data_IF_673289572226
#
_entry.id   IF_673289572226
#
_cell.length_a   1.000
_cell.length_b   1.000
_cell.length_c   1.000
_cell.angle_alpha   90.00
_cell.angle_beta   90.00
_cell.angle_gamma   90.00
#
_symmetry.space_group_name_H-M   'P 1'
#
loop_
_entity.id
_entity.type
_entity.pdbx_description
1 polymer ?
#
# COMPACT_ATOMS: atom_id res chain seq x y z
N UNK A 1 11.50 -3.18 -20.86
CA UNK A 1 10.21 -4.20 -20.20
C UNK A 1 9.08 -3.84 -18.98
N UNK A 2 7.84 -3.86 -18.75
CA UNK A 2 6.79 -3.74 -17.73
C UNK A 2 7.28 -4.65 -17.11
N UNK A 3 7.75 -4.79 -15.65
CA UNK A 3 7.44 -6.21 -14.90
C UNK A 3 6.27 -6.51 -14.12
N UNK A 4 5.24 -4.91 -13.48
CA UNK A 4 4.13 -5.13 -13.08
C UNK A 4 3.37 -4.04 -12.85
N UNK A 5 2.72 -3.41 -12.83
CA UNK A 5 1.51 -2.18 -12.87
C UNK A 5 0.99 -2.26 -11.29
N UNK A 6 1.52 -1.02 -10.23
CA UNK A 6 0.76 -1.26 -9.25
C UNK A 6 -0.25 0.22 -9.14
N UNK A 7 -1.66 -0.23 -8.60
CA UNK A 7 -2.61 0.52 -9.18
C UNK A 7 -2.88 1.08 -7.99
N UNK A 8 -3.10 2.37 -7.70
CA UNK A 8 -3.54 2.97 -6.64
C UNK A 8 -4.65 4.34 -6.51
N UNK A 9 -5.58 4.35 -5.47
CA UNK A 9 -6.47 5.60 -5.99
C UNK A 9 -5.68 7.04 -5.41
N UNK A 10 -4.54 7.63 -5.34
CA UNK A 10 -3.88 8.61 -4.70
C UNK A 10 -2.81 8.87 -4.83
N UNK A 11 -1.91 10.07 -5.25
CA UNK A 11 -0.17 10.14 -5.46
C UNK A 11 -0.01 9.95 -3.77
N UNK A 12 -0.93 10.07 -2.99
CA UNK A 12 -0.08 10.21 -1.64
C UNK A 12 -0.10 8.29 -1.51
N UNK A 13 -0.72 7.62 -1.60
CA UNK A 13 -0.34 6.03 -1.63
C UNK A 13 0.58 5.68 -2.31
N UNK A 14 0.92 6.24 -3.60
CA UNK A 14 1.80 6.12 -4.75
C UNK A 14 3.13 6.31 -4.00
N UNK A 15 3.52 7.96 -2.97
CA UNK A 15 4.13 8.13 -2.19
C UNK A 15 4.88 6.91 -0.81
N UNK A 16 4.11 6.75 -0.48
CA UNK A 16 3.95 5.57 0.59
C UNK A 16 4.47 4.41 0.62
N UNK A 17 3.84 4.05 -0.71
CA UNK A 17 4.37 2.37 -1.45
C UNK A 17 5.91 2.62 -1.59
N UNK A 18 5.90 3.27 -2.99
CA UNK A 18 7.28 3.63 -3.37
C UNK A 18 8.68 4.04 -2.84
N UNK A 19 8.30 5.03 -1.27
CA UNK A 19 9.29 4.87 -0.15
C UNK A 19 9.26 3.36 0.24
N UNK A 20 8.50 3.03 0.90
CA UNK A 20 8.56 1.57 1.38
C UNK A 20 8.96 0.15 0.88
N UNK A 21 8.54 0.36 -0.68
CA UNK A 21 9.32 -1.08 -1.48
C UNK A 21 10.74 -0.67 -1.48
N UNK A 22 11.63 -1.52 -1.69
CA UNK A 22 13.32 -2.09 -1.94
C UNK A 22 13.21 -1.79 -3.11
N UNK A 23 14.10 -0.67 -3.73
CA UNK A 23 14.47 -0.15 -4.99
C UNK A 23 15.05 -0.96 -6.21
N UNK A 24 15.46 -2.70 -5.58
CA UNK A 24 15.53 -3.69 -6.20
C UNK A 24 13.87 -4.19 -7.03
N UNK A 25 12.83 -3.90 -6.27
CA UNK A 25 11.60 -4.58 -6.69
C UNK A 25 10.95 -3.76 -7.39
N UNK A 26 11.23 -2.56 -7.84
CA UNK A 26 10.78 -1.43 -8.32
C UNK A 26 11.22 -1.10 -9.73
N UNK A 27 12.14 -2.27 -9.75
CA UNK A 27 12.61 -1.87 -11.45
C UNK A 27 11.74 -3.12 -12.26
N UNK A 28 11.43 -1.77 -12.89
CA UNK A 28 10.39 -2.01 -14.25
C UNK A 28 9.04 -2.55 -13.88
N UNK A 29 8.61 -1.65 -12.49
CA UNK A 29 7.40 -1.23 -11.92
C UNK A 29 6.76 -0.25 -12.11
N UNK A 30 6.10 0.21 -12.77
CA UNK A 30 4.99 1.15 -12.95
C UNK A 30 3.86 1.67 -12.16
N UNK A 31 3.57 2.46 -11.87
CA UNK A 31 2.65 3.12 -10.63
C UNK A 31 1.57 3.69 -11.65
N UNK A 32 0.25 3.54 -11.34
CA UNK A 32 -0.89 4.61 -12.24
C UNK A 32 -1.95 4.10 -10.71
N UNK A 33 -1.84 5.97 -11.19
CA UNK A 33 -3.06 6.54 -10.18
C UNK A 33 -4.38 6.54 -10.73
N UNK A 34 -5.52 6.39 -9.97
CA UNK A 34 -6.69 7.05 -10.27
C UNK A 34 -6.96 8.14 -9.60
N UNK A 35 -8.85 8.20 -9.63
CA UNK A 35 -9.21 9.24 -9.09
C UNK A 35 -10.67 7.97 -8.31
N UNK A 36 -10.50 7.78 -7.27
CA UNK A 36 -11.50 6.75 -6.31
C UNK A 36 -11.11 5.41 -6.87
N UNK A 37 -11.60 4.88 -5.87
CA UNK A 37 -12.09 3.10 -6.43
C UNK A 37 -12.85 2.79 -7.24
N UNK A 38 -13.38 3.01 -8.03
CA UNK A 38 -14.18 2.81 -9.28
C UNK A 38 -13.61 2.57 -10.42
N UNK A 39 -12.52 4.24 -10.09
CA UNK A 39 -11.77 4.20 -11.52
C UNK A 39 -10.39 3.35 -11.47
N UNK A 40 -10.11 3.10 -10.63
CA UNK A 40 -8.54 2.34 -9.93
C UNK A 40 -9.11 0.95 -10.22
N UNK A 41 -10.32 0.00 -9.91
CA UNK A 41 -10.33 -1.07 -10.55
C UNK A 41 -10.62 -1.49 -12.20
N UNK A 42 -11.27 -0.01 -12.70
CA UNK A 42 -11.62 -0.21 -13.99
C UNK A 42 -10.13 -0.57 -14.67
N UNK A 43 -9.22 0.42 -14.35
CA UNK A 43 -7.90 0.50 -14.82
C UNK A 43 -7.09 -0.52 -14.60
N UNK A 44 -6.98 -0.80 -13.46
CA UNK A 44 -6.58 -2.49 -13.28
C UNK A 44 -6.91 -3.30 -13.93
N UNK A 45 -8.57 -3.73 -14.13
CA UNK A 45 -9.03 -4.74 -15.40
C UNK A 45 -8.58 -4.60 -16.51
N UNK A 46 -8.42 -2.74 -16.84
CA UNK A 46 -8.14 -3.06 -18.56
C UNK A 46 -6.90 -3.11 -18.60
N UNK A 47 -6.23 -2.94 -17.82
CA UNK A 47 -4.37 -3.56 -17.86
C UNK A 47 -4.33 -4.60 -17.93
N UNK A 48 -4.98 -5.77 -17.14
CA UNK A 48 -4.84 -6.94 -16.97
C UNK A 48 -5.24 -7.71 -18.20
N UNK A 49 -6.46 -7.27 -18.87
CA UNK A 49 -6.79 -7.28 -20.81
C UNK A 49 -6.02 -6.79 -21.68
N UNK A 50 -5.48 -5.89 -21.57
CA UNK A 50 -4.85 -5.16 -22.79
C UNK A 50 -3.49 -5.44 -23.04
N UNK A 51 -2.48 -5.30 -21.37
CA UNK A 51 -1.19 -4.92 -21.59
C UNK A 51 -0.65 -6.63 -21.25
N UNK A 52 -1.53 -7.16 -21.16
CA UNK A 52 -0.93 -8.76 -20.56
C UNK A 52 0.04 -8.54 -19.56
N UNK A 53 0.17 -7.78 -18.40
CA UNK A 53 1.12 -7.78 -17.80
C UNK A 53 0.82 -7.55 -16.02
N UNK A 54 0.90 -8.07 -15.08
CA UNK A 54 0.94 -8.33 -13.99
C UNK A 54 0.39 -7.19 -12.96
N UNK A 55 -0.50 -7.18 -12.06
CA UNK A 55 -1.48 -5.91 -11.83
C UNK A 55 -1.45 -6.35 -10.24
N UNK A 56 -0.74 -5.32 -9.25
CA UNK A 56 -1.34 -4.80 -7.63
C UNK A 56 -2.39 -3.77 -7.69
N UNK A 57 -3.26 -4.08 -7.57
CA UNK A 57 -4.66 -3.33 -7.16
C UNK A 57 -4.52 -2.84 -5.66
N UNK A 58 -4.01 -1.28 -5.28
CA UNK A 58 -4.11 -1.39 -4.21
C UNK A 58 -5.19 -0.41 -3.25
N UNK A 59 -5.96 -0.42 -2.52
CA UNK A 59 -7.00 0.04 -1.95
C UNK A 59 -7.40 -0.12 0.10
N UNK A 60 -7.95 1.27 -0.53
CA UNK A 60 -8.63 1.63 1.22
C UNK A 60 -10.01 0.83 1.54
N UNK A 61 -10.06 -0.06 2.30
CA UNK A 61 -10.97 -0.77 2.75
C UNK A 61 -12.31 -0.17 3.58
N UNK A 62 -11.81 1.71 4.10
CA UNK A 62 -12.79 1.99 4.73
C UNK A 62 -13.61 1.66 5.70
N UNK A 63 -13.13 0.45 5.92
CA UNK A 63 -13.44 0.14 7.01
C UNK A 63 -13.07 -0.66 7.80
N UNK A 64 -13.28 -1.28 8.93
CA UNK A 64 -13.00 -1.98 10.21
C UNK A 64 -13.55 -3.87 10.41
N UNK A 65 -14.80 -3.32 9.76
CA UNK A 65 -15.81 -4.59 9.69
C UNK A 65 -14.90 -5.34 8.95
N UNK A 66 -14.56 -6.80 9.66
CA UNK A 66 -14.10 -7.96 8.75
C UNK A 66 -15.02 -8.20 7.85
N UNK A 67 -16.37 -8.44 7.92
CA UNK A 67 -17.08 -9.39 7.00
C UNK A 67 -17.53 -8.33 5.73
N UNK A 68 -17.10 -6.79 5.87
CA UNK A 68 -17.37 -5.84 4.23
C UNK A 68 -15.83 -5.84 4.08
N UNK A 69 -14.77 -6.16 4.48
CA UNK A 69 -13.19 -6.09 3.95
C UNK A 69 -13.49 -7.52 3.56
N UNK A 70 -13.91 -8.63 4.08
CA UNK A 70 -14.17 -9.95 2.70
C UNK A 70 -15.20 -9.71 1.96
N UNK A 71 -15.84 -9.26 1.76
CA UNK A 71 -16.65 -9.34 0.76
C UNK A 71 -16.33 -8.14 -0.24
N UNK A 72 -15.80 -7.03 -0.46
CA UNK A 72 -14.72 -6.38 -0.81
C UNK A 72 -14.14 -6.68 -1.69
N UNK A 73 -13.02 -7.50 -0.62
CA UNK A 73 -11.68 -8.17 -1.43
C UNK A 73 -12.23 -9.45 -2.33
N UNK A 74 -13.38 -10.08 -1.86
CA UNK A 74 -13.68 -11.51 -2.89
C UNK A 74 -14.43 -10.49 -4.23
N UNK A 75 -15.58 -9.43 -3.97
CA UNK A 75 -15.79 -8.85 -5.08
C UNK A 75 -15.14 -8.30 -5.94
N UNK A 76 -13.72 -7.59 -5.27
CA UNK A 76 -12.53 -7.48 -6.88
C UNK A 76 -11.71 -8.16 -7.36
N UNK A 77 -11.46 -9.39 -5.96
CA UNK A 77 -10.99 -10.25 -6.72
C UNK A 77 -11.23 -11.08 -7.90
N UNK A 78 -12.93 -11.66 -7.99
CA UNK A 78 -13.59 -12.03 -8.78
C UNK A 78 -13.90 -11.35 -10.01
N UNK A 79 -13.30 -9.71 -10.03
CA UNK A 79 -13.49 -9.11 -10.94
C UNK A 79 -12.56 -8.76 -11.82
N UNK A 80 -11.43 -9.14 -11.21
CA UNK A 80 -9.60 -9.17 -11.98
C UNK A 80 -9.57 -10.09 -12.62
N UNK A 81 -9.97 -11.29 -11.86
CA UNK A 81 -10.20 -12.82 -12.08
C UNK A 81 -10.31 -12.89 -13.58
N UNK A 82 -11.89 -12.17 -13.49
CA UNK A 82 -12.57 -12.34 -14.92
C UNK A 82 -11.92 -11.45 -16.19
N UNK A 83 -11.15 -10.57 -15.60
CA UNK A 83 -9.94 -9.46 -16.64
C UNK A 83 -8.78 -9.94 -16.82
N UNK A 84 -8.28 -11.33 -16.35
CA UNK A 84 -6.54 -11.13 -15.99
C UNK A 84 -6.50 -12.37 -17.48
N UNK A 85 -7.30 -12.60 -18.04
CA UNK A 85 -7.11 -14.24 -18.33
C UNK A 85 -5.90 -14.67 -18.43
N UNK A 86 -5.39 -15.17 -17.24
CA UNK A 86 -4.53 -16.30 -16.55
C UNK A 86 -3.49 -15.18 -15.83
N UNK A 87 -3.64 -13.96 -16.52
CA UNK A 87 -1.76 -13.08 -16.21
C UNK A 87 -2.00 -12.97 -14.65
N UNK A 88 -1.11 -12.93 -13.79
CA UNK A 88 -1.11 -12.61 -12.28
C UNK A 88 -1.14 -11.15 -12.21
N UNK A 89 -2.50 -11.46 -11.01
CA UNK A 89 -2.96 -10.43 -10.22
C UNK A 89 -2.72 -10.19 -8.61
N UNK A 90 -3.13 -9.25 -7.40
CA UNK A 90 -3.04 -9.70 -6.57
C UNK A 90 -3.96 -8.14 -6.04
N UNK A 91 -4.72 -8.26 -5.06
CA UNK A 91 -5.76 -7.11 -4.66
C UNK A 91 -5.31 -7.23 -3.12
N UNK A 92 -4.65 -5.80 -3.03
CA UNK A 92 -4.21 -5.44 -1.66
C UNK A 92 -5.34 -4.50 -0.49
N UNK A 93 -5.65 -4.62 0.17
CA UNK A 93 -6.91 -3.51 1.31
C UNK A 93 -6.35 -3.17 2.50
N UNK A 94 -5.73 -1.68 2.23
CA UNK A 94 -5.38 -0.74 3.65
C UNK A 94 -6.40 -1.17 4.34
N UNK A 95 -6.16 -1.76 5.77
CA UNK A 95 -7.33 -1.70 6.38
C UNK A 95 -7.28 -0.55 7.95
N UNK A 96 -7.86 0.73 8.22
CA UNK A 96 -8.91 0.89 7.37
C UNK A 96 -8.19 1.88 6.01
N UNK A 97 -7.52 2.14 6.23
CA UNK A 97 -6.79 3.40 4.87
C UNK A 97 -5.29 2.84 5.03
N UNK A 98 -4.51 3.23 3.87
CA UNK A 98 -3.62 3.25 3.93
C UNK A 98 -2.27 3.74 4.66
N UNK A 99 -2.22 4.58 5.18
CA UNK A 99 -1.74 5.96 6.43
C UNK A 99 -1.78 4.61 7.61
N UNK A 100 -2.51 3.33 7.46
CA UNK A 100 -2.15 2.53 8.68
C UNK A 100 -0.61 2.52 8.68
N UNK A 101 -0.38 2.26 7.67
CA UNK A 101 1.24 1.45 7.74
C UNK A 101 2.13 2.23 8.68
N UNK A 102 1.83 3.99 8.20
CA UNK A 102 2.80 4.39 8.98
C UNK A 102 2.95 4.65 10.64
N UNK A 103 1.48 4.21 11.23
CA UNK A 103 1.10 4.28 12.30
C UNK A 103 1.32 2.84 12.62
N UNK A 104 2.35 2.18 12.61
CA UNK A 104 2.41 0.74 13.32
C UNK A 104 3.54 0.50 14.16
N UNK A 105 4.51 1.58 13.94
CA UNK A 105 5.20 1.86 15.43
C UNK A 105 4.63 3.27 16.71
N UNK A 106 4.05 3.11 17.33
CA UNK A 106 3.56 4.41 18.14
C UNK A 106 5.03 5.03 18.73
N UNK A 107 6.28 4.50 19.24
CA UNK A 107 7.17 5.23 19.35
C UNK A 107 8.19 5.61 18.71
N UNK A 108 7.90 5.26 17.19
CA UNK A 108 8.44 6.02 16.04
C UNK A 108 7.25 7.56 15.66
N UNK A 109 5.80 7.53 15.68
CA UNK A 109 5.61 8.85 15.84
C UNK A 109 5.36 9.71 16.74
N UNK A 110 5.16 9.16 18.08
CA UNK A 110 5.56 10.09 19.39
C UNK A 110 6.68 10.57 18.72
N UNK A 111 8.12 10.09 18.57
CA UNK A 111 9.17 10.66 18.31
C UNK A 111 9.16 11.85 17.15
N UNK A 112 8.21 11.59 16.04
CA UNK A 112 8.18 12.63 15.01
C UNK A 112 7.17 13.74 15.42
N UNK A 113 6.08 13.40 16.25
CA UNK A 113 5.60 14.47 16.96
C UNK A 113 5.66 15.58 18.36
N UNK A 114 7.22 14.60 18.39
CA UNK A 114 7.53 15.42 20.09
C UNK A 114 6.54 15.27 21.04
N UNK A 115 6.13 13.97 21.60
CA UNK A 115 4.82 14.08 22.45
C UNK A 115 4.59 12.83 22.41
N UNK A 116 4.33 12.41 23.65
CA UNK A 116 3.99 10.89 23.90
C UNK A 116 1.91 11.00 23.94
N UNK A 117 1.10 9.73 23.05
CA UNK A 117 -0.05 9.57 23.14
C UNK A 117 -0.66 8.52 24.25
N UNK A 118 -1.85 8.34 24.65
CA UNK A 118 -2.21 8.36 25.68
C UNK A 118 -3.51 7.15 24.78
N UNK A 119 -3.40 5.63 25.30
CA UNK A 119 -4.17 5.05 24.71
C UNK A 119 -5.42 5.15 24.22
N UNK A 120 -6.25 6.18 24.42
CA UNK A 120 -7.11 6.86 23.63
C UNK A 120 -7.08 7.37 22.26
N UNK A 121 -6.18 8.26 22.17
CA UNK A 121 -5.22 9.17 21.25
C UNK A 121 -4.99 7.47 19.85
N UNK A 122 -4.00 6.62 20.52
CA UNK A 122 -3.30 5.33 19.78
C UNK A 122 -4.58 4.43 19.08
N UNK A 123 -6.16 4.18 20.42
CA UNK A 123 -7.21 3.56 19.42
C UNK A 123 -8.16 4.58 18.23
N UNK A 124 -7.52 5.76 18.28
CA UNK A 124 -7.98 6.99 17.41
C UNK A 124 -7.15 7.02 15.92
N UNK A 125 -5.88 6.69 16.55
CA UNK A 125 -4.88 6.65 15.38
C UNK A 125 -5.44 5.00 14.11
N UNK A 126 -5.40 4.33 15.71
CA UNK A 126 -5.89 2.38 14.26
C UNK A 126 -7.04 2.81 13.72
N UNK A 127 -8.36 3.97 14.00
CA UNK A 127 -9.53 3.83 13.64
C UNK A 127 -9.42 4.43 12.14
N UNK A 128 -8.78 5.79 12.43
CA UNK A 128 -8.62 6.78 11.89
C UNK A 128 -7.26 7.41 11.51
N UNK A 129 -6.52 6.28 10.79
CA UNK A 129 -5.11 6.66 10.36
C UNK A 129 -4.08 8.74 10.28
N UNK A 130 -5.54 8.28 8.73
CA UNK A 130 -5.20 9.67 8.41
C UNK A 130 -5.67 10.88 8.89
N UNK A 131 -6.44 10.74 9.70
CA UNK A 131 -7.57 12.00 10.69
C UNK A 131 -6.25 12.02 11.54
N UNK A 132 -5.93 10.83 12.05
CA UNK A 132 -5.15 11.15 13.47
C UNK A 132 -3.27 12.06 13.25
N UNK A 133 -2.81 11.34 12.22
CA UNK A 133 -1.33 11.91 11.36
C UNK A 133 -1.85 13.19 10.99
N UNK A 134 -2.67 14.14 10.18
CA UNK A 134 -2.90 15.24 10.47
C UNK A 134 -3.22 16.14 11.31
N UNK A 135 -3.73 15.56 12.21
CA UNK A 135 -3.92 16.28 13.42
C UNK A 135 -2.82 16.55 14.36
N UNK A 136 -1.53 15.36 14.24
CA UNK A 136 -1.09 15.15 15.02
C UNK A 136 0.65 16.04 14.57
N UNK A 137 0.90 15.97 13.33
CA UNK A 137 1.84 16.42 12.21
C UNK A 137 1.56 17.65 11.59
N UNK A 138 0.35 18.42 11.77
CA UNK A 138 0.08 19.21 10.68
C UNK A 138 -0.16 18.69 9.15
N UNK A 139 -1.37 20.10 8.73
CA UNK A 139 -1.53 20.34 7.35
C UNK A 139 -0.35 20.40 6.26
N UNK A 140 0.11 21.40 6.49
CA UNK A 140 1.32 22.09 5.79
C UNK A 140 1.98 21.77 4.77
N UNK A 141 2.23 20.32 5.37
CA UNK A 141 3.33 19.42 4.52
C UNK A 141 2.45 18.17 4.60
N UNK A 142 3.06 17.22 3.43
CA UNK A 142 2.62 15.72 3.18
C UNK A 142 3.00 15.24 4.53
N UNK A 143 1.70 14.27 4.76
CA UNK A 143 2.00 13.60 5.96
C UNK A 143 3.19 12.56 5.75
N UNK A 144 3.47 11.71 4.58
CA UNK A 144 4.07 10.98 3.94
C UNK A 144 5.75 11.47 3.87
N UNK A 145 6.29 12.98 3.39
CA UNK A 145 6.73 13.64 3.36
C UNK A 145 7.69 14.20 4.35
N UNK A 146 6.83 14.30 5.62
CA UNK A 146 6.92 15.03 7.34
C UNK A 146 7.92 13.59 7.77
N UNK A 147 7.12 12.42 7.32
CA UNK A 147 7.30 10.78 8.21
C UNK A 147 9.06 10.82 7.37
N UNK A 148 9.01 10.60 6.51
CA UNK A 148 9.89 9.72 5.95
C UNK A 148 11.22 10.89 5.76
N UNK A 149 10.95 12.02 5.83
CA UNK A 149 12.09 13.09 6.49
C UNK A 149 13.00 12.65 7.33
N UNK A 150 12.08 12.41 8.48
CA UNK A 150 12.58 11.76 10.07
C UNK A 150 12.58 10.55 10.60
N UNK A 151 13.11 9.73 9.23
CA UNK A 151 13.16 8.15 10.14
C UNK A 151 14.20 7.86 9.33
N UNK A 152 15.06 6.59 9.87
CA UNK A 152 16.08 6.53 9.01
C UNK A 152 15.70 4.96 8.33
N UNK A 153 16.42 4.19 7.60
CA UNK A 153 16.62 3.10 7.10
C UNK A 153 16.21 1.95 8.05
N UNK A 154 16.11 1.78 8.85
CA UNK A 154 15.71 0.87 10.44
C UNK A 154 14.75 1.22 10.80
N UNK A 155 14.26 2.52 11.01
CA UNK A 155 12.55 2.60 10.96
C UNK A 155 11.69 2.38 9.68
N UNK A 156 12.54 2.70 8.26
CA UNK A 156 12.13 2.36 7.05
C UNK A 156 11.65 0.32 7.64
N UNK A 157 12.45 0.00 7.67
CA UNK A 157 12.35 -1.70 8.13
C UNK A 157 11.14 -2.04 8.91
N UNK A 158 10.93 -1.34 10.53
CA UNK A 158 10.17 -1.44 10.89
C UNK A 158 8.83 -1.39 9.55
N UNK A 159 8.41 -0.41 8.84
CA UNK A 159 7.50 0.15 8.27
C UNK A 159 7.19 -1.00 7.17
N UNK A 160 8.17 -1.71 7.15
CA UNK A 160 7.94 -2.59 5.77
C UNK A 160 7.84 -3.84 6.25
N UNK A 161 7.64 -4.12 7.75
CA UNK A 161 6.88 -5.56 8.30
C UNK A 161 5.47 -5.35 8.27
N UNK A 162 5.15 -4.67 8.16
CA UNK A 162 3.49 -4.27 7.85
C UNK A 162 3.23 -5.60 6.42
N UNK A 163 1.59 -6.09 6.99
CA UNK A 163 1.45 -7.65 6.04
C UNK A 163 1.12 -6.81 4.89
N UNK A 164 0.77 -5.79 4.57
CA UNK A 164 0.37 -5.30 3.16
C UNK A 164 1.36 -4.68 2.34
N UNK A 165 2.39 -4.38 3.33
CA UNK A 165 3.87 -3.85 2.42
C UNK A 165 4.58 -5.57 1.65
N UNK A 166 4.35 -6.36 3.37
CA UNK A 166 5.28 -7.95 2.66
C UNK A 166 4.49 -8.63 1.67
N UNK A 167 3.08 -8.09 1.55
CA UNK A 167 2.66 -9.30 0.40
C UNK A 167 2.53 -8.71 -0.69
N UNK A 168 2.93 -7.38 -0.65
CA UNK A 168 3.32 -6.89 -2.24
C UNK A 168 4.82 -7.35 -2.63
N UNK A 169 5.34 -7.54 -1.54
CA UNK A 169 7.35 -7.48 -1.74
C UNK A 169 7.08 -9.07 -2.51
N UNK A 170 6.37 -9.80 -1.79
CA UNK A 170 6.04 -11.12 -2.29
C UNK A 170 5.81 -11.25 -3.70
N UNK A 171 4.76 -10.62 -4.02
CA UNK A 171 4.19 -10.79 -5.22
C UNK A 171 5.03 -10.04 -6.19
N UNK A 172 5.52 -8.95 -5.85
CA UNK A 172 6.68 -8.48 -7.09
C UNK A 172 7.99 -9.69 -7.12
N UNK A 173 8.10 -9.97 -5.61
CA UNK A 173 9.19 -10.95 -5.68
C UNK A 173 9.04 -12.60 -6.97
N UNK A 174 7.82 -12.85 -6.55
CA UNK A 174 7.48 -14.34 -7.57
C UNK A 174 7.59 -14.06 -9.02
N UNK A 175 7.24 -12.94 -9.68
CA UNK A 175 7.23 -12.20 -10.60
C UNK A 175 8.96 -12.29 -10.88
N UNK A 176 10.03 -11.99 -10.63
CA UNK A 176 11.36 -11.94 -10.97
C UNK A 176 11.31 -13.50 -11.22
N UNK A 177 12.20 -14.08 -12.32
CA UNK A 177 12.75 -14.83 -12.43
C UNK A 177 13.82 -15.22 -11.44
N UNK A 178 13.64 -16.13 -10.26
CA UNK A 178 15.15 -16.70 -9.44
C UNK A 178 16.16 -17.59 -10.56
N UNK A 179 16.89 -16.31 -10.69
CA UNK A 179 18.38 -16.74 -11.30
C UNK A 179 18.59 -18.29 -9.90
N UNK A 180 18.08 -19.22 -10.71
CA UNK A 180 18.88 -20.80 -9.80
C UNK A 180 20.16 -20.38 -10.30
N UNK A 181 20.95 -20.00 -9.66
CA UNK A 181 22.77 -20.67 -9.82
C UNK A 181 22.90 -21.93 -9.87
N UNK A 182 22.70 -22.61 -11.10
CA UNK A 182 23.15 -23.53 -11.16
C UNK A 182 24.77 -23.81 -11.24
N UNK A 183 25.32 -24.18 -9.77
CA UNK A 183 26.56 -24.42 -9.55
C UNK A 183 26.90 -26.19 -10.73
#
# INVERSE_FOLDING_TARGET
MTLAYIVLEGNRDQEIIQKLLPKHLLQDVKFVVGNGQYQVRSLASSLLATRNTPVILILDADTDNESQIFEKQDLINYLLRRASAGIPFQVSLAVPEIEVILIQDQALIEKIAQRQFNDLEWKFAQSKPKEFLETVLGKEQSISEKIFSNINDEEIKILQQHPLIQEIMEFLSSLTPSFVAIN
#
